data_IF_219545715923
#
_entry.id   IF_219545715923
#
_cell.length_a   1.000
_cell.length_b   1.000
_cell.length_c   1.000
_cell.angle_alpha   90.00
_cell.angle_beta   90.00
_cell.angle_gamma   90.00
#
_symmetry.space_group_name_H-M   'P 1'
#
loop_
_entity.id
_entity.type
_entity.pdbx_description
1 polymer ?
#
# COMPACT_ATOMS: atom_id res chain seq x y z
N UNK A 1 -4.84 -33.20 -12.71
CA UNK A 1 -5.23 -31.84 -12.13
C UNK A 1 -4.06 -30.40 -12.06
N UNK A 2 -3.53 -29.73 -13.05
CA UNK A 2 -2.59 -28.67 -12.87
C UNK A 2 -3.75 -27.81 -12.22
N UNK A 3 -3.24 -27.26 -10.90
CA UNK A 3 -3.69 -25.62 -10.01
C UNK A 3 -2.87 -24.95 -10.30
N UNK A 4 -3.27 -24.31 -11.23
CA UNK A 4 -2.32 -22.87 -11.73
C UNK A 4 -3.62 -22.12 -10.73
N UNK A 5 -2.37 -22.05 -9.28
CA UNK A 5 -2.42 -21.23 -8.17
C UNK A 5 -2.58 -19.85 -9.12
N UNK A 6 -3.70 -19.21 -8.94
CA UNK A 6 -3.34 -17.59 -9.17
C UNK A 6 -2.75 -16.51 -8.85
N UNK A 7 -1.89 -16.71 -9.12
CA UNK A 7 -0.26 -16.34 -8.32
C UNK A 7 -1.26 -14.70 -7.81
N UNK A 8 -0.91 -14.51 -6.40
CA UNK A 8 -1.25 -13.70 -5.65
C UNK A 8 0.02 -12.19 -6.01
N UNK A 9 -0.76 -11.06 -6.76
CA UNK A 9 -0.61 -9.64 -6.65
C UNK A 9 0.28 -9.11 -5.52
N UNK A 10 -0.33 -9.54 -4.40
CA UNK A 10 -0.33 -9.27 -3.48
C UNK A 10 0.43 -9.87 -2.69
N UNK A 11 2.62 -9.88 -2.42
CA UNK A 11 3.06 -10.46 -1.51
C UNK A 11 2.62 -10.18 0.26
N UNK A 12 2.27 -11.34 1.15
CA UNK A 12 1.92 -11.25 2.33
C UNK A 12 2.60 -10.34 3.44
N UNK A 13 2.15 -9.06 3.79
CA UNK A 13 3.34 -8.03 4.31
C UNK A 13 2.91 -8.51 6.03
N UNK A 14 3.92 -8.33 6.93
CA UNK A 14 4.07 -8.68 8.25
C UNK A 14 4.33 -6.98 8.93
N UNK A 15 3.30 -6.44 9.07
CA UNK A 15 3.05 -4.89 9.62
C UNK A 15 2.77 -5.33 10.97
N UNK A 16 3.60 -4.64 12.28
CA UNK A 16 2.75 -4.09 13.47
C UNK A 16 3.18 -2.46 13.72
N UNK A 17 1.79 -2.10 13.25
CA UNK A 17 1.55 -0.78 12.80
C UNK A 17 2.56 0.48 13.41
N UNK A 18 2.06 0.10 15.35
CA UNK A 18 2.45 0.83 16.03
C UNK A 18 3.88 1.13 16.64
N UNK A 19 4.12 -0.21 16.43
CA UNK A 19 5.61 -0.15 16.94
C UNK A 19 6.88 0.80 16.25
N UNK A 20 6.25 0.92 14.58
CA UNK A 20 7.25 1.25 13.55
C UNK A 20 6.82 2.63 14.16
N UNK A 21 5.90 3.71 13.61
CA UNK A 21 6.46 5.14 14.23
C UNK A 21 6.59 5.45 15.49
N UNK A 22 6.67 5.11 16.58
CA UNK A 22 7.88 5.26 17.79
C UNK A 22 8.68 5.03 17.80
N UNK A 23 9.33 3.87 16.88
CA UNK A 23 10.78 3.46 16.61
C UNK A 23 11.35 4.39 15.31
N UNK A 24 10.77 4.95 14.28
CA UNK A 24 11.08 6.00 13.48
C UNK A 24 11.62 7.39 14.47
N UNK A 25 10.47 8.08 15.25
CA UNK A 25 10.62 9.08 15.84
C UNK A 25 11.73 8.61 17.15
N UNK A 26 12.08 7.89 17.43
CA UNK A 26 12.67 7.67 19.03
C UNK A 26 14.34 7.27 17.94
N UNK A 27 14.29 6.60 16.78
CA UNK A 27 15.40 6.41 16.30
C UNK A 27 16.38 7.65 15.67
N UNK A 28 15.66 8.62 14.98
CA UNK A 28 15.44 9.91 14.77
C UNK A 28 15.90 10.63 15.94
N UNK A 29 15.60 10.94 16.71
CA UNK A 29 15.82 11.73 17.78
C UNK A 29 17.48 10.95 18.81
N UNK A 30 17.59 9.85 18.86
CA UNK A 30 18.55 9.28 19.38
C UNK A 30 19.80 9.59 18.42
N UNK A 31 19.57 9.54 16.98
CA UNK A 31 20.18 10.26 16.12
C UNK A 31 20.89 11.34 16.28
N UNK A 32 19.93 12.80 16.10
CA UNK A 32 20.35 13.93 16.23
C UNK A 32 20.98 14.12 17.49
N UNK A 33 20.51 13.58 18.98
CA UNK A 33 21.20 13.75 20.06
C UNK A 33 22.66 13.02 19.95
N UNK A 34 22.49 11.79 19.59
CA UNK A 34 24.27 11.29 18.86
C UNK A 34 25.11 12.65 18.68
N UNK A 35 24.38 13.34 17.57
CA UNK A 35 25.25 14.13 16.49
C UNK A 35 25.87 15.22 17.18
N UNK A 36 25.11 16.02 18.26
CA UNK A 36 25.22 17.03 18.97
C UNK A 36 25.88 16.38 20.23
N UNK A 37 26.10 15.20 20.73
CA UNK A 37 26.80 14.80 21.41
C UNK A 37 28.95 14.41 20.98
N UNK A 38 28.69 14.14 20.12
CA UNK A 38 30.13 13.91 19.45
C UNK A 38 30.35 14.71 19.30
N UNK A 39 29.71 16.11 18.85
CA UNK A 39 30.09 17.42 18.05
C UNK A 39 30.80 18.15 19.16
N UNK A 40 30.53 18.16 20.70
CA UNK A 40 30.84 18.38 21.71
C UNK A 40 31.92 17.94 22.39
N UNK A 41 32.03 16.95 22.49
CA UNK A 41 33.21 15.54 22.63
C UNK A 41 34.60 15.95 21.71
N UNK A 42 33.96 15.98 20.31
CA UNK A 42 35.64 15.95 19.74
C UNK A 42 36.09 17.46 20.25
N UNK A 43 34.83 18.86 20.21
CA UNK A 43 36.19 19.66 20.94
C UNK A 43 36.85 19.75 22.12
N UNK A 44 37.12 18.46 22.75
CA UNK A 44 38.02 18.30 23.61
C UNK A 44 38.95 17.42 23.68
N UNK A 45 38.67 16.85 22.46
CA UNK A 45 40.01 16.18 21.80
C UNK A 45 41.05 16.08 20.58
N UNK A 46 40.14 17.40 19.86
CA UNK A 46 40.94 17.50 18.77
C UNK A 46 41.83 18.78 18.95
N UNK A 47 42.79 18.92 18.20
CA UNK A 47 44.05 19.71 17.47
C UNK A 47 42.99 20.85 16.81
N UNK A 48 42.90 22.23 17.01
CA UNK A 48 43.00 23.49 16.67
C UNK A 48 42.85 23.44 15.09
N UNK A 49 43.94 22.62 14.68
CA UNK A 49 43.88 22.50 12.90
C UNK A 49 43.12 21.17 12.47
N UNK A 50 42.92 20.37 12.81
CA UNK A 50 42.46 19.52 12.33
C UNK A 50 40.85 19.36 12.62
N UNK A 51 40.27 20.03 14.20
CA UNK A 51 38.95 20.24 14.68
C UNK A 51 37.87 21.45 13.40
N UNK A 52 38.41 21.62 12.86
CA UNK A 52 37.34 22.40 11.24
C UNK A 52 36.97 21.25 10.54
N UNK A 53 38.11 20.35 10.14
CA UNK A 53 38.20 19.32 8.87
C UNK A 53 37.00 18.41 9.30
N UNK A 54 37.60 18.06 10.73
CA UNK A 54 36.76 16.75 11.40
C UNK A 54 35.23 17.16 11.80
N UNK A 55 35.06 18.45 12.05
CA UNK A 55 34.09 18.66 12.40
C UNK A 55 32.99 19.30 10.85
N UNK A 56 33.71 19.40 9.58
CA UNK A 56 33.12 19.48 8.76
C UNK A 56 32.11 18.22 8.08
N UNK A 57 33.43 17.76 7.69
CA UNK A 57 33.00 15.81 7.47
C UNK A 57 31.91 15.44 8.01
N UNK A 58 32.18 15.22 9.41
CA UNK A 58 31.30 14.61 10.10
C UNK A 58 29.75 15.27 9.62
N UNK A 59 29.42 16.69 9.91
CA UNK A 59 28.16 17.64 9.91
C UNK A 59 27.31 16.95 8.13
N UNK A 60 28.47 16.85 7.37
CA UNK A 60 28.04 16.56 5.98
C UNK A 60 27.67 15.04 5.60
N UNK A 61 28.43 14.29 6.75
CA UNK A 61 27.60 12.92 6.45
C UNK A 61 26.59 12.58 7.67
N UNK A 62 26.59 13.45 8.83
CA UNK A 62 25.21 13.59 9.16
C UNK A 62 24.22 13.88 8.64
N UNK A 63 24.27 14.77 7.72
CA UNK A 63 23.28 15.37 6.99
C UNK A 63 22.63 14.49 5.69
N UNK A 64 23.60 13.74 5.02
CA UNK A 64 23.41 12.49 4.45
C UNK A 64 22.32 11.69 5.18
N UNK A 65 22.79 11.41 6.31
CA UNK A 65 22.21 10.41 7.10
C UNK A 65 20.71 10.80 7.66
N UNK A 66 20.77 11.89 8.21
CA UNK A 66 19.58 12.79 8.28
C UNK A 66 18.25 12.34 7.34
N UNK A 67 18.80 12.87 6.13
CA UNK A 67 17.94 13.38 4.73
C UNK A 67 17.87 12.06 4.43
N UNK A 68 18.64 10.51 4.59
CA UNK A 68 18.56 9.09 4.54
C UNK A 68 17.52 8.58 4.99
N UNK A 69 17.40 8.91 6.47
CA UNK A 69 16.20 8.44 7.28
C UNK A 69 15.10 9.35 7.32
N UNK A 70 14.97 10.30 6.73
CA UNK A 70 13.71 11.35 6.69
C UNK A 70 13.22 10.66 5.03
N UNK A 71 13.77 10.19 4.18
CA UNK A 71 12.94 9.35 2.95
C UNK A 71 12.46 8.21 3.34
N UNK A 72 13.61 7.47 4.07
CA UNK A 72 12.79 5.94 4.79
C UNK A 72 11.93 6.30 5.62
N UNK A 73 12.09 6.93 6.42
CA UNK A 73 10.39 7.38 7.28
C UNK A 73 9.03 7.73 6.54
N UNK A 74 9.62 8.73 5.44
CA UNK A 74 8.35 9.08 4.89
C UNK A 74 7.66 7.78 3.96
N UNK A 75 9.10 6.44 3.75
CA UNK A 75 8.48 6.19 2.88
C UNK A 75 7.23 4.50 3.61
N UNK A 76 8.06 4.31 5.10
CA UNK A 76 7.64 3.73 6.22
C UNK A 76 6.06 4.16 6.23
N UNK A 77 6.15 5.96 6.63
CA UNK A 77 4.75 6.42 6.56
C UNK A 77 3.66 5.95 5.64
N UNK A 78 3.98 6.08 4.29
CA UNK A 78 2.52 5.51 3.21
C UNK A 78 2.79 4.34 3.19
N UNK A 79 3.79 3.45 3.52
CA UNK A 79 3.50 2.16 3.37
C UNK A 79 2.47 1.48 4.63
N UNK A 80 2.51 1.89 5.84
CA UNK A 80 1.74 1.68 7.00
C UNK A 80 0.28 2.66 6.94
N UNK A 81 -0.43 2.99 6.03
CA UNK A 81 -1.14 3.92 5.48
C UNK A 81 -1.92 2.73 4.50
N UNK A 82 -1.42 1.81 3.98
CA UNK A 82 -1.74 0.68 3.24
C UNK A 82 -3.19 0.14 3.92
N UNK A 83 -4.34 -0.71 3.16
CA UNK A 83 -5.14 -1.39 3.83
C UNK A 83 -4.45 -2.51 3.49
N UNK A 84 -5.11 -3.96 3.93
CA UNK A 84 -4.65 -5.51 4.48
C UNK A 84 -4.63 -5.47 3.10
N UNK A 85 -3.63 -6.71 2.93
CA UNK A 85 -3.43 -7.53 1.37
C UNK A 85 -4.58 -8.02 0.57
N UNK A 86 -5.62 -8.74 1.39
CA UNK A 86 -6.50 -9.10 0.47
C UNK A 86 -7.50 -7.77 -0.03
N UNK A 87 -7.79 -6.65 0.72
CA UNK A 87 -8.12 -5.34 -0.01
C UNK A 87 -7.43 -4.84 -0.83
N UNK A 88 -6.02 -4.76 -1.17
CA UNK A 88 -4.93 -4.06 -2.00
C UNK A 88 -5.04 -5.49 -3.29
N UNK A 89 -5.19 -7.18 -3.16
CA UNK A 89 -5.41 -7.62 -4.03
C UNK A 89 -7.18 -7.39 -4.41
N UNK A 90 -8.30 -7.34 -3.66
CA UNK A 90 -9.32 -7.18 -4.41
C UNK A 90 -9.60 -5.62 -5.32
N UNK A 91 -8.85 -4.38 -4.75
CA UNK A 91 -8.37 -3.31 -5.76
C UNK A 91 -7.63 -3.74 -6.96
N UNK A 92 -6.62 -4.84 -6.69
CA UNK A 92 -6.25 -4.89 -8.33
C UNK A 92 -7.23 -5.79 -9.36
N UNK A 93 -8.03 -6.77 -8.70
CA UNK A 93 -9.33 -7.57 -9.30
C UNK A 93 -9.76 -5.95 -10.01
N UNK A 94 -10.31 -5.29 -9.28
CA UNK A 94 -10.68 -4.19 -9.99
C UNK A 94 -10.17 -3.13 -11.10
N UNK A 95 -8.65 -3.25 -10.79
CA UNK A 95 -8.03 -2.33 -11.49
C UNK A 95 -7.86 -2.83 -13.27
N UNK A 96 -7.46 -4.49 -12.78
CA UNK A 96 -7.32 -5.52 -14.13
C UNK A 96 -8.80 -5.85 -15.05
N UNK A 97 -9.60 -5.69 -13.84
CA UNK A 97 -11.38 -6.19 -15.11
C UNK A 97 -11.78 -5.24 -14.98
N UNK A 98 -11.68 -3.92 -14.70
CA UNK A 98 -11.67 -2.56 -15.59
C UNK A 98 -11.04 -1.94 -17.17
N UNK A 99 -9.97 -3.02 -16.48
CA UNK A 99 -9.10 -2.09 -17.81
C UNK A 99 -8.39 -0.80 -17.58
N UNK A 100 -8.09 -0.11 -16.58
CA UNK A 100 -7.93 1.31 -15.62
C UNK A 100 -6.76 1.90 -16.24
N UNK A 101 -6.74 2.96 -17.28
CA UNK A 101 -5.40 3.42 -17.41
C UNK A 101 -5.01 2.94 -18.74
N UNK A 102 -6.05 1.53 -19.58
CA UNK A 102 -5.82 1.64 -20.66
C UNK A 102 -6.68 2.60 -22.31
N UNK A 103 -6.25 2.56 -23.11
CA UNK A 103 -6.48 3.45 -24.27
C UNK A 103 -7.40 2.92 -25.07
N UNK A 104 -8.89 3.08 -24.84
CA UNK A 104 -10.06 3.22 -25.35
C UNK A 104 -10.68 2.37 -24.72
N UNK A 105 -10.08 2.30 -23.49
CA UNK A 105 -11.05 1.74 -21.91
C UNK A 105 -12.26 2.80 -20.87
N UNK A 106 -13.25 2.58 -20.73
CA UNK A 106 -13.94 3.32 -19.56
C UNK A 106 -13.60 3.42 -18.01
N UNK A 107 -12.37 2.15 -18.07
CA UNK A 107 -12.16 2.32 -16.55
C UNK A 107 -12.86 1.86 -15.38
N UNK A 108 -13.93 1.41 -16.12
CA UNK A 108 -14.99 1.20 -15.48
C UNK A 108 -15.46 -0.80 -15.56
N UNK A 109 -15.63 -1.80 -14.60
CA UNK A 109 -15.76 -2.85 -15.15
C UNK A 109 -17.58 -3.27 -14.85
N UNK A 110 -18.29 -3.75 -15.67
CA UNK A 110 -19.57 -4.33 -15.36
C UNK A 110 -20.05 -5.11 -14.81
N UNK A 111 -20.69 -5.33 -13.55
CA UNK A 111 -20.78 -6.69 -13.14
C UNK A 111 -21.93 -6.58 -12.00
N UNK A 112 -22.54 -7.64 -11.83
CA UNK A 112 -23.86 -8.11 -10.60
C UNK A 112 -22.39 -8.51 -9.41
N UNK A 113 -23.29 -8.11 -7.90
CA UNK A 113 -23.05 -8.37 -7.34
C UNK A 113 -22.33 -9.89 -6.79
N UNK A 114 -23.34 -11.07 -7.03
CA UNK A 114 -22.88 -12.17 -7.40
C UNK A 114 -21.77 -12.52 -7.91
N UNK A 115 -21.44 -12.02 -9.00
CA UNK A 115 -20.53 -12.47 -9.56
C UNK A 115 -18.91 -11.88 -9.59
N UNK A 116 -19.52 -10.25 -8.56
CA UNK A 116 -18.23 -10.18 -8.17
C UNK A 116 -17.77 -10.83 -7.05
N UNK A 117 -18.51 -11.24 -6.28
CA UNK A 117 -17.92 -11.75 -4.80
C UNK A 117 -17.65 -13.31 -5.56
N UNK A 118 -17.84 -13.81 -6.49
CA UNK A 118 -16.92 -15.00 -7.22
C UNK A 118 -15.99 -15.02 -7.23
N UNK A 119 -15.63 -13.58 -8.31
CA UNK A 119 -14.23 -13.41 -8.93
C UNK A 119 -13.38 -13.14 -7.65
N UNK A 120 -13.92 -12.06 -6.29
CA UNK A 120 -12.79 -11.62 -5.55
C UNK A 120 -12.91 -12.68 -4.88
N UNK A 121 -13.54 -13.91 -4.40
CA UNK A 121 -13.47 -15.17 -3.51
C UNK A 121 -12.37 -15.53 -4.41
N UNK A 122 -12.33 -16.17 -5.65
CA UNK A 122 -11.43 -16.96 -6.77
C UNK A 122 -10.22 -16.14 -6.83
N UNK A 123 -10.30 -14.81 -6.70
CA UNK A 123 -8.88 -14.25 -6.18
C UNK A 123 -7.96 -14.69 -4.82
N UNK A 124 -8.43 -14.50 -3.56
CA UNK A 124 -8.34 -14.36 -2.63
C UNK A 124 -7.63 -16.11 -2.42
N UNK A 125 -8.32 -16.74 -2.48
CA UNK A 125 -8.36 -17.83 -1.98
C UNK A 125 -8.47 -19.62 -3.05
N UNK A 126 -8.69 -18.94 -4.27
CA UNK A 126 -7.86 -19.63 -5.36
C UNK A 126 -9.24 -20.67 -5.54
N UNK A 127 -9.20 -20.63 -7.30
CA UNK A 127 -10.44 -21.18 -7.93
C UNK A 127 -11.23 -22.30 -6.77
N UNK A 128 -10.18 -23.66 -6.64
CA UNK A 128 -10.06 -24.71 -5.72
C UNK A 128 -10.99 -24.51 -4.46
N UNK A 129 -10.68 -23.49 -3.72
CA UNK A 129 -11.26 -23.22 -2.87
C UNK A 129 -12.82 -22.03 -2.56
N UNK A 130 -13.02 -21.52 -4.12
CA UNK A 130 -14.25 -20.83 -4.16
C UNK A 130 -15.37 -21.86 -4.45
N UNK A 131 -14.45 -23.17 -5.20
CA UNK A 131 -15.67 -23.93 -5.88
C UNK A 131 -16.39 -24.61 -4.06
N UNK A 132 -15.83 -25.12 -3.64
CA UNK A 132 -16.31 -25.61 -1.95
C UNK A 132 -16.63 -24.74 -1.09
N UNK A 133 -16.46 -23.05 -0.80
CA UNK A 133 -17.03 -22.25 0.35
C UNK A 133 -17.91 -21.00 -0.70
N UNK A 134 -19.27 -20.90 0.02
CA UNK A 134 -19.86 -19.55 -1.04
C UNK A 134 -19.23 -18.75 -0.55
N UNK A 135 -19.45 -17.90 -2.02
CA UNK A 135 -18.89 -16.65 -1.99
C UNK A 135 -19.36 -15.44 -1.25
N UNK A 136 -18.06 -14.80 0.02
CA UNK A 136 -18.59 -14.56 0.94
C UNK A 136 -18.94 -12.87 0.08
N UNK A 137 -19.13 -11.75 1.37
CA UNK A 137 -20.06 -10.51 0.40
C UNK A 137 -18.64 -9.31 0.81
N UNK A 138 -17.51 -9.44 -0.11
CA UNK A 138 -16.69 -8.44 -0.59
C UNK A 138 -17.45 -7.27 -1.36
N UNK A 139 -18.25 -7.60 -1.93
CA UNK A 139 -18.87 -6.52 -2.39
C UNK A 139 -19.05 -5.40 -1.64
N UNK A 140 -19.80 -5.71 -0.53
CA UNK A 140 -20.15 -4.64 0.52
C UNK A 140 -19.44 -4.33 0.53
N UNK A 141 -18.09 -5.26 1.05
CA UNK A 141 -17.64 -4.77 2.36
C UNK A 141 -16.29 -3.55 1.48
N UNK A 142 -16.01 -3.85 0.20
CA UNK A 142 -15.44 -2.88 -0.99
C UNK A 142 -16.29 -1.33 -0.75
N UNK A 143 -17.69 -1.30 -0.68
CA UNK A 143 -18.08 -0.31 -1.21
C UNK A 143 -18.00 0.25 0.78
N UNK A 144 -18.09 -0.13 1.89
CA UNK A 144 -18.10 -0.01 3.26
C UNK A 144 -16.56 0.90 3.61
N UNK A 145 -15.47 -0.08 2.74
CA UNK A 145 -14.49 0.79 2.84
C UNK A 145 -13.80 1.66 1.97
N UNK A 146 -14.77 2.29 1.28
CA UNK A 146 -14.75 3.10 0.07
C UNK A 146 -13.70 3.12 -1.08
N UNK A 147 -13.73 1.45 -1.40
CA UNK A 147 -12.85 1.21 -2.45
C UNK A 147 -12.74 1.60 -3.78
N UNK A 148 -14.48 1.38 -4.23
CA UNK A 148 -15.20 1.75 -4.71
C UNK A 148 -15.95 2.31 -5.36
N UNK A 149 -16.21 2.74 -6.80
CA UNK A 149 -17.35 3.77 -6.94
C UNK A 149 -18.35 3.12 -7.68
N UNK A 150 -19.67 3.18 -7.24
CA UNK A 150 -20.88 2.19 -8.08
C UNK A 150 -21.74 3.59 -9.17
N UNK A 151 -22.04 2.93 -10.03
CA UNK A 151 -22.63 3.73 -11.05
C UNK A 151 -23.99 2.61 -11.66
N UNK A 152 -25.15 2.84 -11.68
CA UNK A 152 -26.06 1.98 -12.23
C UNK A 152 -26.33 1.73 -14.05
N UNK A 153 -26.07 1.12 -14.42
CA UNK A 153 -25.97 0.31 -16.06
C UNK A 153 -27.25 0.21 -16.40
N UNK A 154 -27.63 -0.88 -16.38
CA UNK A 154 -29.39 -1.04 -16.52
C UNK A 154 -29.95 -1.13 -15.22
N UNK A 155 -31.32 -0.92 -15.27
CA UNK A 155 -32.53 -1.43 -14.29
C UNK A 155 -33.55 -2.28 -14.43
N UNK A 156 -32.81 -3.89 -14.46
CA UNK A 156 -33.97 -5.02 -14.98
C UNK A 156 -34.91 -5.54 -14.42
N UNK A 157 -35.49 -5.22 -13.20
CA UNK A 157 -36.43 -4.86 -12.02
C UNK A 157 -35.84 -4.91 -10.90
N UNK A 158 -36.71 -5.65 -9.54
CA UNK A 158 -36.98 -5.75 -8.23
C UNK A 158 -35.75 -6.36 -7.75
N UNK A 159 -34.97 -7.33 -8.08
CA UNK A 159 -33.78 -7.93 -7.92
C UNK A 159 -32.64 -7.30 -8.43
N UNK A 160 -32.06 -6.50 -6.86
CA UNK A 160 -31.05 -5.84 -7.17
C UNK A 160 -29.76 -6.76 -7.34
N UNK A 161 -29.28 -8.09 -6.94
CA UNK A 161 -28.17 -9.06 -7.21
C UNK A 161 -28.38 -9.05 -8.37
N UNK A 162 -29.05 -9.02 -9.39
CA UNK A 162 -29.18 -9.68 -10.98
C UNK A 162 -28.84 -8.34 -11.69
N UNK A 163 -28.72 -7.31 -11.07
CA UNK A 163 -28.72 -5.96 -11.70
C UNK A 163 -27.37 -5.34 -12.03
N UNK A 164 -27.14 -5.72 -13.44
CA UNK A 164 -25.68 -5.01 -14.28
C UNK A 164 -25.06 -3.32 -13.26
N UNK A 165 -24.11 -3.60 -12.70
CA UNK A 165 -23.73 -2.47 -12.05
C UNK A 165 -22.48 -2.05 -13.00
N UNK A 166 -22.01 -0.66 -12.91
CA UNK A 166 -20.92 -0.41 -13.04
C UNK A 166 -19.71 0.17 -11.74
N UNK A 167 -18.31 -0.53 -11.45
CA UNK A 167 -17.97 -0.28 -10.79
C UNK A 167 -16.62 0.16 -11.22
N UNK A 168 -16.56 1.63 -10.47
CA UNK A 168 -14.58 2.23 -10.96
C UNK A 168 -13.64 1.58 -9.72
N UNK A 169 -12.76 1.84 -9.31
CA UNK A 169 -12.08 2.19 -8.02
C UNK A 169 -12.03 3.56 -7.81
N UNK A 170 -12.06 4.02 -6.40
CA UNK A 170 -12.56 5.10 -5.97
C UNK A 170 -10.37 6.00 -5.95
N UNK A 171 -10.69 7.14 -6.37
CA UNK A 171 -9.27 7.75 -6.05
C UNK A 171 -8.46 7.45 -5.10
N UNK A 172 -8.62 7.68 -4.19
CA UNK A 172 -8.24 7.31 -2.45
C UNK A 172 -7.44 5.77 -3.14
N UNK A 173 -8.51 4.52 -3.25
CA UNK A 173 -7.73 3.01 -3.48
C UNK A 173 -6.96 3.09 -4.91
N UNK A 174 -6.79 4.04 -5.65
CA UNK A 174 -5.95 4.11 -6.97
C UNK A 174 -4.17 4.67 -6.34
N UNK A 175 -4.96 6.03 -5.54
CA UNK A 175 -3.51 6.43 -4.78
C UNK A 175 -2.83 5.23 -3.87
N UNK A 176 -3.83 4.57 -3.32
CA UNK A 176 -3.27 3.15 -2.43
C UNK A 176 -2.19 2.49 -3.03
N UNK A 177 -2.88 1.69 -4.10
CA UNK A 177 -2.34 1.24 -5.36
C UNK A 177 -0.46 1.48 -5.70
N UNK A 178 -1.44 2.59 -6.14
CA UNK A 178 0.08 3.30 -6.82
C UNK A 178 1.30 3.41 -5.98
N UNK A 179 0.69 3.36 -4.25
CA UNK A 179 1.76 3.44 -3.49
C UNK A 179 2.51 2.09 -3.47
N UNK A 180 1.82 0.78 -3.50
CA UNK A 180 2.11 0.14 -3.16
C UNK A 180 2.59 -0.27 -4.23
N UNK A 181 2.94 -0.14 -5.38
CA UNK A 181 3.08 -0.16 -6.98
C UNK A 181 4.55 0.16 -7.14
N UNK A 182 4.96 1.44 -6.31
CA UNK A 182 6.37 2.36 -6.36
C UNK A 182 7.06 1.80 -5.41
N UNK A 183 6.39 1.16 -4.39
CA UNK A 183 7.46 0.32 -3.04
C UNK A 183 7.99 -0.71 -3.68
N UNK A 184 7.47 -1.54 -4.41
CA UNK A 184 8.45 -3.25 -4.91
C UNK A 184 9.77 -2.32 -5.58
N UNK A 185 10.01 -0.83 -6.39
CA UNK A 185 10.56 -0.89 -6.96
C UNK A 185 11.67 0.70 -6.08
N UNK A 186 11.54 0.59 -4.50
CA UNK A 186 11.95 1.70 -4.08
C UNK A 186 13.16 0.69 -3.10
#
# INVERSE_FOLDING_TARGET
MNSTEVERKVAPRSYKTLESETIIFVSTAYAVASLLLVGVLFRFFLSKEAEPTVIGIYAVFSLIFLLFMGVQSRRRTKLNKLPSDDILELCYLVKESSNHGEVGYSGNWHITHKSFNNHAMERIFSRSTSEIIPALDYFSYMLAERCIDVSSVTDKGTRIDENVISIALSESSLSKLKIYESASNW
#
